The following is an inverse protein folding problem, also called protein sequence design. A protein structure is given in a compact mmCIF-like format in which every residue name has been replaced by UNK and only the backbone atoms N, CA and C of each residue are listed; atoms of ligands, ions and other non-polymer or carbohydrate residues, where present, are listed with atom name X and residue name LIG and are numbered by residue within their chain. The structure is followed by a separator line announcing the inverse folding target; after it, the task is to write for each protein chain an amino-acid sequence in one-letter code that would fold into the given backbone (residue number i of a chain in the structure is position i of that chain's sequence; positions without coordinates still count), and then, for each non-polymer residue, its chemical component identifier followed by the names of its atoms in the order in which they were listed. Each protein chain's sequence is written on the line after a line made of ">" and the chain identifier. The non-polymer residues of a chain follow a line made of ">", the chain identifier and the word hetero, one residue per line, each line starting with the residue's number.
data_IF_613075240880
#
_entry.id   IF_613075240880
#
_cell.length_a   1.000
_cell.length_b   1.000
_cell.length_c   1.000
_cell.angle_alpha   90.00
_cell.angle_beta   90.00
_cell.angle_gamma   90.00
#
_symmetry.space_group_name_H-M   'P 1'
#
loop_
_entity.id
_entity.type
_entity.pdbx_description
1 polymer ?
#
# COMPACT_ATOMS: atom_id res chain seq x y z
N UNK A 1 25.86 29.95 -58.20
CA UNK A 1 24.77 30.04 -58.01
C UNK A 1 24.03 28.66 -57.65
N UNK A 2 24.49 27.77 -56.80
CA UNK A 2 23.97 26.54 -56.35
C UNK A 2 24.44 26.61 -55.14
N UNK A 3 23.88 25.80 -54.67
CA UNK A 3 23.65 25.98 -52.60
C UNK A 3 22.89 27.38 -52.05
N UNK A 4 21.82 26.12 -51.29
CA UNK A 4 21.44 26.46 -50.29
C UNK A 4 19.95 25.94 -50.12
N UNK A 5 19.85 24.64 -49.65
CA UNK A 5 18.51 24.14 -49.83
C UNK A 5 18.54 22.93 -49.32
N UNK A 6 19.23 22.74 -48.02
CA UNK A 6 19.31 21.77 -46.81
C UNK A 6 19.38 23.32 -45.89
N UNK A 7 18.34 23.12 -45.12
CA UNK A 7 18.05 22.99 -44.02
C UNK A 7 16.30 23.10 -43.06
N UNK A 8 15.83 22.04 -43.78
CA UNK A 8 14.36 21.72 -43.52
C UNK A 8 14.57 20.40 -42.47
N UNK A 9 15.66 20.19 -41.99
CA UNK A 9 15.91 18.84 -41.07
C UNK A 9 16.34 19.38 -39.73
N UNK A 10 15.76 19.22 -38.46
CA UNK A 10 15.89 19.82 -37.37
C UNK A 10 14.41 20.73 -37.00
N UNK A 11 13.01 20.57 -37.28
CA UNK A 11 12.46 20.76 -35.77
C UNK A 11 11.46 19.60 -36.33
N UNK A 12 11.79 18.43 -35.98
CA UNK A 12 11.63 17.49 -34.95
C UNK A 12 11.30 17.94 -33.54
N UNK A 13 10.71 18.79 -32.92
CA UNK A 13 10.51 18.68 -31.67
C UNK A 13 9.73 17.10 -31.42
N UNK A 14 11.03 16.47 -30.26
CA UNK A 14 10.62 15.67 -29.90
C UNK A 14 9.30 15.82 -28.59
N UNK A 15 8.35 15.72 -29.24
CA UNK A 15 6.97 15.88 -28.10
C UNK A 15 7.56 14.51 -27.44
N UNK A 16 8.48 14.50 -26.32
CA UNK A 16 8.43 13.56 -25.50
C UNK A 16 6.87 13.65 -25.01
N UNK A 17 6.26 12.29 -25.62
CA UNK A 17 5.13 12.22 -24.97
C UNK A 17 4.89 12.01 -23.51
N UNK A 18 4.67 12.69 -23.05
CA UNK A 18 5.27 12.59 -21.26
C UNK A 18 4.24 11.80 -21.20
N UNK A 19 4.71 10.94 -20.08
CA UNK A 19 4.17 9.45 -19.43
C UNK A 19 2.97 9.76 -19.23
N UNK A 20 1.72 8.94 -19.61
CA UNK A 20 0.75 8.87 -19.79
C UNK A 20 -0.21 7.97 -18.98
N UNK A 21 0.64 7.64 -17.65
CA UNK A 21 -0.18 7.15 -16.60
C UNK A 21 -1.16 8.36 -16.00
N UNK A 22 -1.90 7.82 -15.52
CA UNK A 22 -3.23 8.94 -14.92
C UNK A 22 -2.93 8.93 -13.37
N UNK A 23 -3.18 9.73 -12.68
CA UNK A 23 -3.10 9.54 -11.00
C UNK A 23 -4.17 8.80 -10.89
N UNK A 24 -4.03 8.02 -9.66
CA UNK A 24 -4.89 7.29 -8.84
C UNK A 24 -4.72 6.18 -8.27
N UNK A 25 -5.07 5.04 -8.12
CA UNK A 25 -4.12 3.91 -7.20
C UNK A 25 -4.56 3.00 -8.35
N UNK A 26 -3.33 2.22 -8.57
CA UNK A 26 -2.95 1.04 -9.12
C UNK A 26 -2.75 -0.14 -8.34
N UNK A 27 -3.03 -1.11 -8.86
CA UNK A 27 -3.19 -2.22 -8.06
C UNK A 27 -2.07 -3.73 -8.88
N UNK A 28 -1.27 -4.18 -7.95
CA UNK A 28 -0.44 -5.62 -8.53
C UNK A 28 -1.28 -6.84 -7.87
N UNK A 29 -1.06 -7.55 -8.38
CA UNK A 29 -1.91 -9.19 -8.34
C UNK A 29 -1.25 -9.95 -7.78
N UNK A 30 -1.48 -10.88 -6.69
CA UNK A 30 -1.11 -11.28 -5.55
C UNK A 30 0.39 -12.70 -6.34
N UNK A 31 1.50 -12.65 -5.91
CA UNK A 31 2.31 -13.10 -5.45
C UNK A 31 1.70 -13.72 -3.91
N UNK A 32 1.98 -14.91 -3.82
CA UNK A 32 0.72 -15.76 -3.13
C UNK A 32 -0.35 -15.27 -2.19
N UNK A 33 0.20 -14.59 -1.19
CA UNK A 33 -0.67 -13.51 -0.57
C UNK A 33 -0.20 -12.19 0.11
N UNK A 34 0.77 -11.32 -0.56
CA UNK A 34 0.95 -9.94 -0.97
C UNK A 34 0.23 -9.09 -2.24
N UNK A 35 -0.36 -8.15 -1.63
CA UNK A 35 -1.48 -7.47 -2.59
C UNK A 35 -0.14 -5.92 -2.73
N UNK A 36 0.18 -5.46 -4.12
CA UNK A 36 0.88 -3.92 -4.12
C UNK A 36 -0.35 -3.07 -4.66
N UNK A 37 -0.58 -1.68 -3.43
CA UNK A 37 -0.67 -0.99 -3.90
C UNK A 37 0.03 0.32 -4.29
N UNK A 38 -0.19 0.92 -5.26
CA UNK A 38 0.58 2.25 -5.30
C UNK A 38 -0.75 3.19 -5.79
N UNK A 39 -0.41 4.73 -4.88
CA UNK A 39 -0.92 5.41 -5.22
C UNK A 39 -0.10 6.80 -5.96
N UNK A 40 -0.56 7.09 -6.90
CA UNK A 40 0.20 8.00 -7.88
C UNK A 40 -0.72 9.63 -7.95
N UNK A 41 0.12 9.78 -7.63
CA UNK A 41 -0.38 12.30 -7.74
C UNK A 41 0.73 12.45 -8.44
N UNK A 42 0.97 14.05 -8.68
CA UNK A 42 1.41 14.89 -9.40
C UNK A 42 2.66 14.15 -9.68
N UNK A 43 3.96 14.27 -8.66
CA UNK A 43 5.24 13.70 -8.97
C UNK A 43 5.42 13.03 -7.32
N UNK A 44 4.36 12.56 -7.41
CA UNK A 44 4.47 11.66 -5.64
C UNK A 44 3.76 10.23 -6.18
N UNK A 45 4.86 9.08 -5.89
CA UNK A 45 4.09 7.71 -5.54
C UNK A 45 3.97 7.13 -4.25
N UNK A 46 3.15 6.77 -3.72
CA UNK A 46 3.00 5.94 -2.45
C UNK A 46 2.91 4.27 -2.90
N UNK A 47 3.72 3.73 -2.49
CA UNK A 47 3.90 1.94 -2.82
C UNK A 47 3.95 1.72 -1.35
N UNK A 48 2.51 0.26 -1.27
CA UNK A 48 2.71 -0.11 -0.05
C UNK A 48 1.90 -1.27 0.16
N UNK A 49 2.42 -2.79 0.43
CA UNK A 49 2.06 -3.52 0.47
C UNK A 49 1.49 -4.58 1.84
N UNK A 50 0.62 -5.33 1.38
CA UNK A 50 -0.65 -5.96 2.26
C UNK A 50 -0.18 -6.94 2.06
N UNK A 51 -0.38 -7.97 3.34
CA UNK A 51 -0.59 -9.54 3.42
C UNK A 51 -1.63 -10.15 3.72
N UNK A 52 -2.14 -11.04 2.84
CA UNK A 52 -3.49 -11.42 2.75
C UNK A 52 -3.99 -13.01 2.57
N UNK A 53 -4.30 -13.18 3.97
CA UNK A 53 -4.67 -15.03 3.16
C UNK A 53 -6.44 -15.23 4.13
N UNK A 54 -6.62 -15.98 3.39
CA UNK A 54 -8.27 -16.64 3.62
C UNK A 54 -8.88 -15.09 3.55
N UNK A 55 -8.82 -13.84 3.01
CA UNK A 55 -9.42 -12.83 2.89
C UNK A 55 -9.07 -11.85 3.67
N UNK A 56 -8.10 -12.39 5.23
CA UNK A 56 -7.73 -11.23 6.19
C UNK A 56 -6.58 -10.54 5.80
N UNK A 57 -6.50 -9.21 6.24
CA UNK A 57 -5.09 -8.72 6.19
C UNK A 57 -4.39 -8.83 7.54
N UNK A 58 -2.94 -9.58 7.54
CA UNK A 58 -2.52 -10.51 9.12
C UNK A 58 -0.87 -9.50 9.09
N UNK A 59 -0.54 -8.41 7.74
CA UNK A 59 0.60 -7.44 7.75
C UNK A 59 0.24 -6.88 6.66
N UNK A 60 1.16 -5.85 7.13
CA UNK A 60 1.69 -4.80 5.82
C UNK A 60 2.67 -4.13 6.31
N UNK A 61 3.42 -3.93 4.79
CA UNK A 61 4.34 -3.01 4.88
C UNK A 61 4.57 -1.34 4.64
N UNK A 62 4.32 -0.67 5.97
CA UNK A 62 4.52 0.47 5.60
C UNK A 62 4.21 1.30 4.21
N UNK A 63 3.45 2.60 3.96
CA UNK A 63 3.49 3.20 2.49
C UNK A 63 4.64 3.95 2.31
N UNK A 64 5.64 3.90 1.59
CA UNK A 64 6.68 4.38 1.69
C UNK A 64 6.80 5.54 -0.04
N UNK A 65 6.20 6.80 0.35
CA UNK A 65 6.77 7.89 -0.58
C UNK A 65 7.75 8.38 -1.50
N UNK A 66 7.82 8.67 -2.56
CA UNK A 66 9.03 8.42 -3.14
C UNK A 66 8.15 9.59 -4.48
N UNK A 67 9.38 10.48 -4.85
CA UNK A 67 9.54 11.55 -5.26
C UNK A 67 9.95 11.12 -6.94
N UNK A 68 8.84 11.38 -8.13
CA UNK A 68 8.98 10.70 -9.21
C UNK A 68 10.07 11.99 -9.92
N UNK A 69 11.79 11.77 -10.76
CA UNK A 69 11.42 12.86 -11.50
C UNK A 69 11.76 12.14 -12.45
N UNK A 70 10.76 13.19 -13.93
CA UNK A 70 10.01 13.02 -15.00
C UNK A 70 10.94 12.42 -15.91
N UNK A 71 12.51 12.37 -16.02
CA UNK A 71 13.53 11.33 -16.63
C UNK A 71 13.34 10.10 -16.26
N UNK A 72 12.25 9.33 -16.94
CA UNK A 72 12.42 8.15 -17.15
C UNK A 72 12.45 6.90 -18.44
N UNK A 73 13.51 6.58 -18.79
CA UNK A 73 13.73 5.86 -20.27
C UNK A 73 13.34 4.12 -19.78
N UNK A 74 12.72 3.83 -20.29
CA UNK A 74 12.43 2.16 -20.10
C UNK A 74 13.11 0.78 -19.16
N UNK A 75 14.48 1.40 -19.38
CA UNK A 75 15.56 -0.07 -18.89
C UNK A 75 16.11 1.11 -17.44
N UNK A 76 15.62 2.31 -17.20
CA UNK A 76 16.42 2.78 -15.87
C UNK A 76 15.00 3.14 -14.83
N UNK A 77 15.34 2.40 -13.51
CA UNK A 77 14.07 2.74 -12.88
C UNK A 77 13.62 4.34 -12.31
N UNK A 78 12.71 4.80 -12.92
CA UNK A 78 12.17 6.09 -12.40
C UNK A 78 12.51 6.66 -11.28
N UNK A 79 12.14 5.66 -10.26
CA UNK A 79 12.60 6.08 -8.69
C UNK A 79 13.76 4.68 -8.30
N UNK A 80 14.25 5.17 -7.33
CA UNK A 80 15.43 4.03 -6.29
C UNK A 80 14.75 4.47 -4.97
N UNK A 81 14.78 3.76 -4.26
CA UNK A 81 14.60 4.26 -2.55
C UNK A 81 15.77 4.14 -2.24
N UNK A 82 16.21 5.26 -1.22
CA UNK A 82 17.64 5.42 -0.51
C UNK A 82 18.01 4.39 -0.36
N UNK A 83 17.34 3.35 0.30
CA UNK A 83 17.55 2.19 0.98
C UNK A 83 17.93 0.83 -0.60
N UNK A 84 17.87 1.19 -1.22
CA UNK A 84 17.35 0.16 -2.40
C UNK A 84 16.81 -0.34 -2.80
N UNK A 85 15.55 -0.60 -1.56
CA UNK A 85 14.44 -2.04 -1.20
C UNK A 85 13.49 -1.63 -2.39
N UNK A 86 13.46 -0.65 -3.03
CA UNK A 86 12.54 -0.52 -4.52
C UNK A 86 12.64 0.47 -4.91
N UNK A 87 12.42 -0.33 -6.51
CA UNK A 87 12.71 0.64 -7.19
C UNK A 87 11.47 0.63 -8.70
N UNK A 88 10.96 1.47 -9.02
CA UNK A 88 9.98 1.52 -9.45
C UNK A 88 9.92 2.38 -11.07
N UNK A 89 9.59 1.69 -12.16
CA UNK A 89 9.81 1.58 -13.57
C UNK A 89 8.97 1.88 -14.12
N UNK A 90 8.49 2.99 -15.05
CA UNK A 90 7.04 3.39 -15.71
C UNK A 90 6.96 2.84 -17.16
N UNK A 91 6.08 1.98 -17.24
CA UNK A 91 5.21 1.80 -18.58
C UNK A 91 4.56 2.92 -19.42
N UNK A 92 3.86 2.84 -20.66
CA UNK A 92 2.93 3.35 -21.03
C UNK A 92 1.14 3.19 -20.49
N UNK A 93 1.15 1.91 -19.67
CA UNK A 93 -0.12 1.78 -19.26
C UNK A 93 -0.02 1.09 -17.78
N UNK A 94 1.23 0.49 -17.56
CA UNK A 94 1.37 -0.11 -15.97
C UNK A 94 2.72 0.59 -15.47
N UNK A 95 2.46 0.33 -14.12
CA UNK A 95 4.09 0.68 -13.38
C UNK A 95 4.62 -0.72 -13.14
N UNK A 96 6.10 -1.15 -13.17
CA UNK A 96 6.57 -2.05 -12.44
C UNK A 96 7.05 -1.54 -11.36
N UNK A 97 6.54 -2.40 -10.10
CA UNK A 97 7.52 -2.35 -9.12
C UNK A 97 8.52 -3.46 -8.39
N UNK A 98 9.78 -3.14 -8.12
CA UNK A 98 10.62 -4.52 -7.72
C UNK A 98 11.19 -4.17 -6.37
N UNK A 99 10.21 -4.84 -5.40
CA UNK A 99 11.42 -4.75 -4.13
C UNK A 99 12.07 -5.70 -4.18
N UNK A 100 13.32 -5.22 -3.15
CA UNK A 100 14.79 -5.91 -2.96
C UNK A 100 14.31 -7.44 -2.58
N UNK A 101 15.20 -8.53 -3.31
CA UNK A 101 14.55 -9.55 -3.20
C UNK A 101 13.19 -10.57 -3.61
N UNK A 102 12.53 -9.12 -4.27
CA UNK A 102 11.19 -9.93 -4.51
C UNK A 102 11.16 -10.00 -5.91
N UNK A 103 10.44 -10.32 -6.90
CA UNK A 103 9.71 -10.36 -8.47
C UNK A 103 9.57 -9.07 -8.85
N UNK A 104 9.78 -9.07 -9.98
CA UNK A 104 8.91 -7.24 -10.25
C UNK A 104 7.16 -7.84 -10.34
N UNK A 105 6.92 -6.58 -9.98
CA UNK A 105 5.31 -6.61 -9.39
C UNK A 105 4.57 -5.71 -10.86
N UNK A 106 3.85 -5.99 -11.80
CA UNK A 106 3.02 -5.24 -12.64
C UNK A 106 2.17 -4.74 -11.94
N UNK A 107 2.13 -3.55 -11.79
CA UNK A 107 0.68 -2.41 -11.00
C UNK A 107 -0.17 -1.93 -12.27
N UNK A 108 -1.58 -2.19 -12.42
CA UNK A 108 -2.29 -1.75 -13.17
C UNK A 108 -3.58 -0.28 -12.37
N UNK A 109 -3.82 0.41 -13.35
CA UNK A 109 -4.80 1.41 -12.80
C UNK A 109 -5.90 0.67 -12.08
N UNK A 110 -6.50 0.73 -10.90
CA UNK A 110 -7.82 0.45 -10.18
C UNK A 110 -8.79 1.20 -10.43
N UNK A 111 -9.91 0.51 -10.22
CA UNK A 111 -10.80 1.18 -9.53
C UNK A 111 -11.11 1.49 -7.87
N UNK A 112 -10.74 0.81 -7.26
CA UNK A 112 -10.55 0.88 -5.86
C UNK A 112 -9.70 2.24 -5.19
N UNK A 113 -10.75 2.61 -4.43
CA UNK A 113 -10.41 4.08 -3.75
C UNK A 113 -9.62 4.47 -2.87
N UNK A 114 -9.64 5.43 -2.31
CA UNK A 114 -8.94 5.66 -1.13
C UNK A 114 -8.72 4.91 0.18
N UNK A 115 -10.56 5.08 0.02
CA UNK A 115 -11.62 3.67 1.47
C UNK A 115 -10.98 2.53 1.30
N UNK A 116 -11.04 2.05 0.31
CA UNK A 116 -10.15 0.41 -0.22
C UNK A 116 -8.98 0.49 0.88
N UNK A 117 -7.67 1.11 0.39
CA UNK A 117 -6.68 1.25 0.89
C UNK A 117 -6.99 1.49 2.92
N UNK A 118 -7.29 2.31 3.38
CA UNK A 118 -7.86 2.70 4.53
C UNK A 118 -8.71 1.28 5.27
N UNK A 119 -9.50 0.44 4.49
CA UNK A 119 -10.04 -0.35 5.16
C UNK A 119 -8.95 -1.47 5.02
N UNK A 120 -7.97 -1.75 4.23
CA UNK A 120 -6.87 -2.79 4.69
C UNK A 120 -5.85 -2.17 5.70
N UNK A 121 -5.73 -0.76 5.86
CA UNK A 121 -4.52 -0.49 6.45
C UNK A 121 -5.37 -0.74 8.14
N UNK A 122 -6.87 -0.26 8.35
CA UNK A 122 -7.61 -0.73 9.59
C UNK A 122 -7.44 -2.03 9.77
N UNK A 123 -8.00 -2.69 8.61
CA UNK A 123 -8.19 -5.12 9.27
C UNK A 123 -6.53 -5.05 9.79
N UNK A 124 -5.14 -4.89 8.81
CA UNK A 124 -4.01 -5.00 9.48
C UNK A 124 -4.30 -4.05 11.16
N UNK A 125 -4.56 -3.47 11.55
CA UNK A 125 -4.80 -2.37 12.52
C UNK A 125 -5.30 -3.39 13.34
N UNK A 126 -6.46 -3.99 13.42
CA UNK A 126 -7.07 -4.86 14.11
C UNK A 126 -6.46 -5.97 14.40
N UNK A 127 -6.18 -6.97 13.16
CA UNK A 127 -5.46 -8.19 13.53
C UNK A 127 -4.24 -8.00 14.52
N UNK A 128 -3.16 -7.01 14.56
CA UNK A 128 -2.35 -6.63 15.22
C UNK A 128 -2.64 -6.44 16.61
N UNK A 129 -3.92 -5.57 16.77
CA UNK A 129 -4.47 -5.04 17.71
C UNK A 129 -4.93 -6.68 18.86
N UNK A 130 -5.70 -7.09 18.03
CA UNK A 130 -6.26 -8.27 18.52
C UNK A 130 -5.10 -9.28 19.37
N UNK A 131 -3.50 -9.42 18.01
CA UNK A 131 -2.57 -10.64 18.32
C UNK A 131 -1.99 -10.29 19.98
N UNK A 132 -2.02 -8.92 19.55
CA UNK A 132 -0.84 -7.85 21.06
C UNK A 132 -1.91 -8.08 22.21
N UNK A 133 -3.56 -7.96 22.27
CA UNK A 133 -3.86 -7.99 23.40
C UNK A 133 -3.95 -10.11 23.70
N UNK A 134 -3.97 -10.62 22.61
CA UNK A 134 -3.59 -12.09 22.97
C UNK A 134 -2.91 -12.25 23.89
N UNK A 135 -1.24 -11.81 23.49
CA UNK A 135 -0.34 -12.38 23.68
C UNK A 135 0.09 -11.88 24.89
N UNK A 136 -0.71 -10.55 25.46
CA UNK A 136 -1.08 -10.06 26.89
C UNK A 136 -1.59 -10.71 27.95
N UNK A 137 -2.40 -11.01 27.34
CA UNK A 137 -3.47 -12.11 28.18
C UNK A 137 -3.45 -13.58 28.24
N UNK A 138 -2.85 -14.36 27.56
CA UNK A 138 -2.51 -15.21 27.24
C UNK A 138 -1.94 -16.09 28.66
N UNK A 139 -0.79 -15.43 28.93
CA UNK A 139 0.27 -15.50 30.35
C UNK A 139 -0.03 -15.53 31.49
N UNK A 140 -2.12 -15.29 31.67
CA UNK A 140 -2.37 -14.64 32.71
C UNK A 140 -2.86 -16.31 33.70
N UNK A 141 -2.89 -16.50 34.56
CA UNK A 141 -3.60 -17.52 35.52
C UNK A 141 -4.67 -17.65 34.98
N UNK A 142 -5.19 -19.51 34.78
CA UNK A 142 -6.56 -19.03 34.55
C UNK A 142 -7.04 -18.66 33.81
N UNK A 143 -6.41 -18.24 32.20
CA UNK A 143 -6.83 -17.64 30.84
C UNK A 143 -7.67 -19.03 29.90
N UNK A 144 -8.95 -18.17 29.95
CA UNK A 144 -9.28 -18.85 28.78
C UNK A 144 -9.16 -18.73 27.49
N UNK A 145 -9.14 -19.24 26.39
CA UNK A 145 -9.17 -19.09 24.66
C UNK A 145 -10.10 -18.33 24.27
N UNK A 146 -11.30 -19.60 24.87
CA UNK A 146 -12.60 -19.24 24.65
C UNK A 146 -13.20 -17.99 24.87
N UNK A 147 -12.88 -17.54 25.82
CA UNK A 147 -13.87 -16.51 26.91
C UNK A 147 -12.98 -15.59 26.39
N UNK A 148 -11.78 -14.95 25.83
CA UNK A 148 -11.20 -14.04 25.03
C UNK A 148 -11.60 -13.67 23.91
N UNK A 149 -11.63 -14.42 22.85
CA UNK A 149 -12.04 -13.97 21.59
C UNK A 149 -13.37 -13.98 22.07
N UNK A 150 -14.22 -14.71 23.01
CA UNK A 150 -15.74 -14.18 22.91
C UNK A 150 -16.16 -13.13 23.29
N UNK A 151 -15.30 -12.11 24.15
CA UNK A 151 -14.71 -10.69 24.64
C UNK A 151 -14.63 -10.40 24.00
N UNK A 152 -13.66 -10.23 22.82
CA UNK A 152 -12.92 -9.67 22.41
C UNK A 152 -14.11 -9.48 21.23
N UNK A 153 -14.66 -10.31 20.63
CA UNK A 153 -15.80 -10.31 19.52
C UNK A 153 -16.83 -10.32 19.92
N UNK A 154 -17.29 -9.31 20.93
CA UNK A 154 -18.45 -8.32 21.79
C UNK A 154 -18.30 -7.53 21.14
N UNK A 155 -17.12 -6.82 21.12
CA UNK A 155 -16.87 -4.90 20.83
C UNK A 155 -17.33 -4.86 19.28
N UNK A 156 -16.90 -6.32 18.31
CA UNK A 156 -17.61 -6.13 17.18
C UNK A 156 -16.59 -4.97 16.42
N UNK A 157 -15.33 -5.42 16.15
CA UNK A 157 -15.04 -4.57 15.72
C UNK A 157 -14.63 -3.98 14.25
N UNK A 158 -14.92 -5.36 13.73
CA UNK A 158 -15.07 -5.41 11.93
C UNK A 158 -16.00 -4.25 11.59
N UNK A 159 -16.95 -4.05 12.32
CA UNK A 159 -18.03 -2.97 11.81
C UNK A 159 -17.33 -0.90 11.52
N UNK A 160 -16.24 -1.13 12.04
CA UNK A 160 -15.77 -0.07 12.13
C UNK A 160 -14.10 0.40 10.97
N UNK A 161 -14.14 -0.89 10.70
CA UNK A 161 -12.37 -1.38 9.44
C UNK A 161 -12.99 -0.04 8.75
N UNK A 162 -14.18 0.19 8.10
CA UNK A 162 -14.22 1.39 7.14
C UNK A 162 -13.87 2.95 7.57
N UNK A 163 -13.84 3.03 8.81
CA UNK A 163 -13.71 4.47 9.67
C UNK A 163 -12.41 4.89 9.22
N UNK A 164 -12.12 6.73 9.00
CA UNK A 164 -11.33 7.03 8.96
C UNK A 164 -9.78 6.60 9.65
N UNK A 165 -8.25 6.05 9.72
CA UNK A 165 -7.61 6.00 10.23
C UNK A 165 -7.68 5.80 11.94
N UNK A 166 -7.61 7.51 12.09
CA UNK A 166 -7.63 8.03 13.82
C UNK A 166 -8.41 6.98 14.13
N UNK A 167 -9.86 7.89 13.87
CA UNK A 167 -11.17 7.19 14.39
C UNK A 167 -11.43 6.04 14.44
N UNK A 168 -10.64 5.20 13.80
CA UNK A 168 -10.79 3.66 13.91
C UNK A 168 -9.49 3.25 15.20
N UNK A 169 -8.93 3.85 15.49
CA UNK A 169 -7.57 4.00 15.99
C UNK A 169 -7.36 4.27 17.53
N UNK A 170 -8.83 5.60 17.82
CA UNK A 170 -9.02 5.66 19.07
C UNK A 170 -10.38 4.43 19.33
N UNK A 171 -10.93 3.90 18.25
CA UNK A 171 -11.97 2.81 18.89
C UNK A 171 -10.98 1.63 19.47
N UNK A 172 -9.80 1.30 19.06
CA UNK A 172 -9.16 0.40 19.51
C UNK A 172 -8.21 0.52 20.52
N UNK A 173 -8.17 1.88 20.75
CA UNK A 173 -7.78 2.27 22.11
C UNK A 173 -8.98 2.15 23.00
N UNK A 174 -9.95 2.72 23.12
CA UNK A 174 -11.11 3.10 23.90
C UNK A 174 -11.28 1.27 24.07
N UNK A 175 -11.72 0.55 23.28
CA UNK A 175 -11.66 -0.99 23.33
C UNK A 175 -10.70 -1.46 24.27
N UNK A 176 -9.84 -1.21 24.47
CA UNK A 176 -8.53 -2.05 25.23
C UNK A 176 -8.13 -1.22 26.33
N UNK A 177 -9.04 0.10 26.78
CA UNK A 177 -9.18 0.67 27.77
C UNK A 177 -10.53 -0.31 28.97
N UNK A 178 -11.16 -0.37 28.24
CA UNK A 178 -12.53 -1.14 28.35
C UNK A 178 -12.54 -2.53 28.92
N UNK A 179 -11.32 -3.48 27.86
CA UNK A 179 -11.26 -4.62 28.18
C UNK A 179 -10.47 -4.92 29.13
N UNK A 180 -9.26 -4.07 29.45
CA UNK A 180 -8.44 -3.76 30.21
C UNK A 180 -8.99 -4.02 31.66
N UNK A 181 -10.26 -3.17 32.40
CA UNK A 181 -11.27 -2.73 33.09
C UNK A 181 -12.47 -3.47 33.51
N UNK A 182 -12.61 -4.75 32.03
CA UNK A 182 -13.45 -5.65 32.27
C UNK A 182 -13.24 -6.99 31.85
N UNK A 183 -12.21 -7.11 32.11
CA UNK A 183 -11.31 -8.69 31.75
C UNK A 183 -11.85 -9.62 32.19
N UNK A 184 -11.98 -9.59 33.61
CA UNK A 184 -12.27 -10.62 34.47
C UNK A 184 -12.36 -9.54 35.85
#
# INVERSE_FOLDING_TARGET
>A
MRQILLLLAIFWTTISLGQTLEKGIYKGQKLPFTICYLTYSDTIIEVEYFFQKGGQIFGHIPAKKLQINMESFATKPAFKSQDDSINVFIHSDYFLIKRKGLDKVKVYKSVDTQTTITTLRNRNKLFSFSHKLYDEYKVKPNFDQQKFWDKLHSYNLDKYVTLDNEKFSDKLNETRDDFKKNWL
#
